data_IF_877212411847
#
_entry.id   IF_877212411847
#
_cell.length_a   1.000
_cell.length_b   1.000
_cell.length_c   1.000
_cell.angle_alpha   90.00
_cell.angle_beta   90.00
_cell.angle_gamma   90.00
#
_symmetry.space_group_name_H-M   'P 1'
#
loop_
_entity.id
_entity.type
_entity.pdbx_description
1 polymer ?
#
# COMPACT_ATOMS: atom_id res chain seq x y z
N UNK A 1 14.30 24.96 -31.46
CA UNK A 1 15.16 24.15 -30.89
C UNK A 1 14.71 23.35 -29.55
N UNK A 2 13.53 23.54 -29.45
CA UNK A 2 12.35 22.47 -28.12
C UNK A 2 12.35 20.77 -28.79
N UNK A 3 12.42 20.42 -30.12
CA UNK A 3 12.40 19.43 -30.72
C UNK A 3 13.32 18.42 -30.36
N UNK A 4 14.79 18.87 -30.32
CA UNK A 4 15.55 18.44 -30.22
C UNK A 4 16.41 17.78 -29.10
N UNK A 5 16.18 18.66 -28.41
CA UNK A 5 16.00 18.19 -26.47
C UNK A 5 15.63 17.31 -26.22
N UNK A 6 14.10 17.18 -26.96
CA UNK A 6 13.54 16.01 -26.37
C UNK A 6 13.95 14.36 -26.94
N UNK A 7 14.54 14.31 -27.72
CA UNK A 7 15.38 13.50 -28.86
C UNK A 7 16.63 12.87 -27.69
N UNK A 8 17.50 13.57 -27.29
CA UNK A 8 18.55 13.58 -26.36
C UNK A 8 18.53 12.99 -24.87
N UNK A 9 17.63 13.33 -24.35
CA UNK A 9 16.59 12.82 -23.47
C UNK A 9 16.13 11.50 -23.84
N UNK A 10 15.50 11.20 -24.90
CA UNK A 10 14.90 9.91 -25.41
C UNK A 10 15.92 9.04 -25.56
N UNK A 11 16.98 8.71 -25.89
CA UNK A 11 18.35 7.86 -26.10
C UNK A 11 18.98 7.57 -25.02
N UNK A 12 18.66 8.79 -23.75
CA UNK A 12 19.48 8.84 -22.04
C UNK A 12 18.29 7.73 -21.31
N UNK A 13 16.74 8.12 -21.96
CA UNK A 13 15.31 7.28 -21.41
C UNK A 13 15.64 6.13 -21.73
N UNK A 14 16.13 5.67 -22.67
CA UNK A 14 15.89 4.11 -23.64
C UNK A 14 17.06 3.46 -22.52
N UNK A 15 18.34 4.14 -22.83
CA UNK A 15 19.44 3.15 -22.27
C UNK A 15 19.10 3.06 -20.52
N UNK A 16 18.65 4.08 -19.96
CA UNK A 16 17.60 3.96 -18.28
C UNK A 16 16.48 2.97 -18.29
N UNK A 17 15.57 3.11 -18.73
CA UNK A 17 14.14 2.12 -19.31
C UNK A 17 14.90 0.60 -19.18
N UNK A 18 16.11 0.17 -19.84
CA UNK A 18 16.55 -0.75 -19.67
C UNK A 18 17.36 -0.72 -18.24
N UNK A 19 17.57 -0.12 -17.86
CA UNK A 19 18.60 0.27 -16.27
C UNK A 19 18.04 0.93 -15.31
N UNK A 20 16.44 0.67 -15.07
CA UNK A 20 16.18 1.02 -13.79
C UNK A 20 16.74 0.15 -12.57
N UNK A 21 17.11 0.48 -11.59
CA UNK A 21 17.71 -0.42 -10.63
C UNK A 21 17.04 -0.87 -9.65
N UNK A 22 15.87 -2.03 -9.74
CA UNK A 22 15.41 -2.84 -9.03
C UNK A 22 15.86 -2.94 -7.59
N UNK A 23 15.12 -2.78 -6.98
CA UNK A 23 15.67 -2.78 -5.24
C UNK A 23 15.93 -4.49 -5.50
N UNK A 24 16.97 -4.71 -4.43
CA UNK A 24 17.74 -5.71 -4.57
C UNK A 24 16.57 -6.84 -3.84
N UNK A 25 16.97 -7.96 -4.17
CA UNK A 25 15.91 -8.95 -3.17
C UNK A 25 16.43 -8.81 -1.82
N UNK A 26 17.87 -8.60 -1.38
CA UNK A 26 17.88 -7.95 -0.14
C UNK A 26 17.11 -6.81 0.75
N UNK A 27 16.29 -6.51 -0.04
CA UNK A 27 15.49 -5.23 0.13
C UNK A 27 14.15 -5.23 0.66
N UNK A 28 13.82 -6.34 -0.20
CA UNK A 28 12.44 -7.05 -0.10
C UNK A 28 11.89 -8.22 0.51
N UNK A 29 13.03 -8.67 0.70
CA UNK A 29 13.20 -10.68 2.21
C UNK A 29 13.98 -9.89 3.04
N UNK A 30 13.56 -10.44 4.26
CA UNK A 30 14.58 -10.51 4.92
C UNK A 30 15.54 -11.68 4.98
N UNK A 31 17.15 -11.34 5.95
CA UNK A 31 18.43 -11.95 5.49
C UNK A 31 17.92 -14.19 5.88
N UNK A 32 17.04 -14.05 6.40
CA UNK A 32 16.85 -15.60 6.77
C UNK A 32 15.92 -16.21 6.16
N UNK A 33 15.37 -15.75 4.73
CA UNK A 33 14.65 -16.02 3.70
C UNK A 33 15.55 -16.55 2.66
N UNK A 34 15.82 -18.22 2.33
CA UNK A 34 16.85 -18.69 1.32
C UNK A 34 15.53 -19.62 0.36
N UNK A 35 14.41 -19.26 0.54
CA UNK A 35 13.23 -19.58 -0.55
C UNK A 35 13.68 -18.69 -2.23
N UNK A 36 13.38 -19.50 -3.01
CA UNK A 36 13.46 -19.03 -4.67
C UNK A 36 12.22 -17.99 -4.49
N UNK A 37 12.69 -16.82 -5.23
CA UNK A 37 10.84 -15.70 -5.51
C UNK A 37 9.71 -16.78 -5.49
N UNK A 38 9.80 -17.58 -6.70
CA UNK A 38 8.68 -18.33 -6.82
C UNK A 38 8.03 -19.60 -6.06
N UNK A 39 8.88 -19.48 -4.88
CA UNK A 39 8.50 -20.47 -3.75
C UNK A 39 8.02 -19.81 -2.76
N UNK A 40 7.68 -18.20 -2.81
CA UNK A 40 7.31 -17.27 -1.69
C UNK A 40 5.93 -17.03 -2.17
N UNK A 41 5.17 -17.06 -1.54
CA UNK A 41 3.81 -16.38 -1.45
C UNK A 41 3.18 -15.16 -1.03
N UNK A 42 3.46 -14.14 -1.67
CA UNK A 42 2.21 -12.83 -1.24
C UNK A 42 1.54 -12.26 -1.41
N UNK A 43 0.92 -11.88 -0.95
CA UNK A 43 -0.56 -11.40 -0.49
C UNK A 43 -0.31 -9.44 -0.91
N UNK A 44 -0.75 -9.30 -2.09
CA UNK A 44 -0.29 -7.56 -2.95
C UNK A 44 -1.19 -6.82 -2.16
N UNK A 45 -1.13 -5.94 -1.41
CA UNK A 45 -2.20 -4.66 -1.16
C UNK A 45 -2.69 -4.25 -2.53
N UNK A 46 -3.72 -3.85 -3.01
CA UNK A 46 -3.94 -3.12 -4.50
C UNK A 46 -5.32 -2.16 -4.08
N UNK A 47 -5.03 -0.93 -3.99
CA UNK A 47 -5.82 0.09 -3.91
C UNK A 47 -6.23 0.88 -5.26
N UNK A 48 -5.82 0.66 -5.88
CA UNK A 48 -6.00 1.00 -7.75
C UNK A 48 -4.95 2.43 -8.13
N UNK A 49 -4.22 2.51 -7.17
CA UNK A 49 -3.52 3.55 -7.20
C UNK A 49 -2.05 3.14 -7.98
N UNK A 50 -1.15 3.96 -8.61
CA UNK A 50 -0.53 3.82 -9.26
C UNK A 50 0.84 3.01 -8.59
N UNK A 51 1.05 3.70 -6.90
CA UNK A 51 2.44 2.97 -6.23
C UNK A 51 1.84 1.58 -5.91
N UNK A 52 0.57 1.15 -5.57
CA UNK A 52 0.25 -0.30 -5.06
C UNK A 52 0.36 -1.11 -6.89
N UNK A 53 -0.04 -0.95 -7.78
CA UNK A 53 -0.29 -1.37 -8.45
C UNK A 53 1.37 -1.56 -9.57
N UNK A 54 2.59 -0.49 -9.25
CA UNK A 54 4.00 -0.93 -9.79
C UNK A 54 4.81 -1.95 -8.68
N UNK A 55 4.13 -2.03 -6.91
CA UNK A 55 4.56 -3.17 -6.40
C UNK A 55 3.95 -4.60 -7.08
N UNK A 56 2.90 -4.44 -7.51
CA UNK A 56 2.82 -6.04 -7.93
C UNK A 56 3.12 -5.79 -9.23
N UNK A 57 3.55 -4.73 -10.07
CA UNK A 57 4.16 -5.14 -10.91
C UNK A 57 5.45 -5.95 -10.59
N UNK A 58 6.21 -5.15 -9.67
CA UNK A 58 7.85 -5.68 -9.60
C UNK A 58 7.79 -6.94 -8.75
N UNK A 59 7.10 -7.31 -7.93
CA UNK A 59 6.95 -8.75 -7.17
C UNK A 59 6.25 -9.34 -8.44
N UNK A 60 5.50 -9.60 -9.38
CA UNK A 60 5.05 -10.82 -10.01
C UNK A 60 5.60 -10.55 -11.15
N UNK A 61 6.15 -9.74 -11.96
CA UNK A 61 6.71 -9.75 -13.27
C UNK A 61 8.72 -9.43 -13.14
N UNK A 62 8.85 -8.70 -12.59
CA UNK A 62 10.43 -8.43 -12.21
C UNK A 62 11.13 -9.65 -11.46
N UNK A 63 10.53 -10.08 -10.38
CA UNK A 63 10.97 -11.56 -9.34
C UNK A 63 10.25 -12.63 -9.57
N UNK A 64 9.15 -12.58 -10.31
CA UNK A 64 8.53 -13.66 -9.72
C UNK A 64 8.30 -14.52 -8.91
N UNK A 65 7.77 -13.96 -8.35
CA UNK A 65 7.04 -14.36 -6.65
C UNK A 65 5.14 -15.11 -6.91
N UNK A 66 5.07 -15.48 -6.14
CA UNK A 66 4.00 -16.19 -6.31
C UNK A 66 2.58 -15.28 -5.50
N UNK A 67 2.55 -14.15 -6.44
CA UNK A 67 1.33 -13.16 -5.81
C UNK A 67 -0.06 -13.54 -5.75
N UNK A 68 -0.75 -13.21 -5.10
CA UNK A 68 -2.26 -13.00 -5.03
C UNK A 68 -2.82 -11.43 -4.94
N UNK A 69 -3.21 -10.87 -5.69
CA UNK A 69 -3.88 -9.77 -5.45
C UNK A 69 -4.93 -9.19 -4.28
N UNK A 70 -4.64 -8.58 -3.30
CA UNK A 70 -6.40 -8.08 -2.72
C UNK A 70 -6.47 -6.63 -2.89
N UNK A 71 -7.99 -6.86 -2.33
CA UNK A 71 -8.32 -5.25 -2.18
C UNK A 71 -9.36 -5.27 -1.20
N UNK A 72 -9.63 -3.75 -0.27
CA UNK A 72 -10.31 -4.02 0.71
C UNK A 72 -11.27 -2.79 0.53
N UNK A 73 -12.12 -3.01 1.16
CA UNK A 73 -13.35 -2.09 1.63
C UNK A 73 -13.58 -2.09 2.87
N UNK A 74 -13.08 -1.17 2.95
CA UNK A 74 -13.05 -0.59 4.74
C UNK A 74 -14.32 0.11 5.29
N UNK A 75 -14.97 0.71 4.00
CA UNK A 75 -16.46 1.81 4.11
C UNK A 75 -17.19 1.64 3.40
N UNK A 76 -18.36 1.70 3.76
CA UNK A 76 -19.68 1.38 3.53
C UNK A 76 -21.10 2.55 4.49
N UNK A 77 -21.14 3.24 3.17
CA UNK A 77 -22.21 4.56 3.51
C UNK A 77 -23.58 3.51 3.87
N UNK A 78 -23.95 2.71 3.62
CA UNK A 78 -25.13 1.85 4.02
C UNK A 78 -24.79 1.63 5.55
N UNK A 79 -23.82 1.59 6.04
CA UNK A 79 -23.04 0.79 7.55
C UNK A 79 -24.00 2.36 8.22
N UNK A 80 -23.99 3.80 7.89
CA UNK A 80 -24.24 5.11 8.88
C UNK A 80 -26.30 4.64 8.93
N UNK A 81 -26.30 3.95 9.89
CA UNK A 81 -27.78 3.25 11.04
C UNK A 81 -28.17 2.17 10.66
N UNK A 82 -28.08 1.27 11.82
CA UNK A 82 -28.70 0.16 12.09
C UNK A 82 -30.22 -0.10 11.32
N UNK A 83 -30.58 0.00 10.22
CA UNK A 83 -31.81 -0.06 9.92
C UNK A 83 -31.58 -0.45 8.18
N UNK A 84 -31.64 -1.80 8.08
CA UNK A 84 -31.92 -2.07 6.38
C UNK A 84 -32.65 -1.74 5.39
N UNK A 85 -33.71 -0.81 6.12
CA UNK A 85 -34.82 -0.63 5.75
C UNK A 85 -35.22 1.19 5.74
N UNK A 86 -34.38 2.01 6.05
CA UNK A 86 -34.16 3.26 5.75
C UNK A 86 -32.51 3.73 6.03
N UNK A 87 -32.12 3.89 4.90
CA UNK A 87 -30.98 4.63 4.82
C UNK A 87 -31.11 6.21 4.26
N UNK A 88 -31.89 6.65 5.40
CA UNK A 88 -31.58 8.53 5.06
C UNK A 88 -30.30 8.65 5.47
N UNK A 89 -29.50 8.39 4.75
CA UNK A 89 -28.03 9.22 4.37
C UNK A 89 -28.29 10.13 5.44
N UNK A 90 -27.08 10.44 6.62
CA UNK A 90 -26.40 11.52 7.04
C UNK A 90 -25.65 12.36 6.13
N UNK A 91 -25.57 13.31 5.63
CA UNK A 91 -25.31 13.93 4.53
C UNK A 91 -23.80 14.63 4.81
N UNK A 92 -23.08 14.42 4.85
CA UNK A 92 -21.75 15.45 4.58
C UNK A 92 -21.63 15.34 3.07
N UNK A 93 -22.52 16.03 2.77
CA UNK A 93 -21.86 17.04 1.42
C UNK A 93 -21.67 16.08 0.42
N UNK A 94 -21.22 15.23 0.00
CA UNK A 94 -21.33 14.66 -1.37
C UNK A 94 -22.21 13.76 -2.15
N UNK A 95 -22.53 13.90 -3.02
CA UNK A 95 -23.99 13.58 -3.87
C UNK A 95 -23.67 11.75 -3.49
N UNK A 96 -24.55 11.00 -3.20
CA UNK A 96 -25.01 9.46 -3.06
C UNK A 96 -24.29 8.87 -4.29
N UNK A 97 -24.22 9.46 -5.40
CA UNK A 97 -23.63 8.27 -6.49
C UNK A 97 -22.29 8.48 -6.54
N UNK A 98 -21.64 9.84 -6.08
CA UNK A 98 -20.24 9.95 -6.14
C UNK A 98 -19.26 9.00 -5.48
N UNK A 99 -19.31 8.32 -3.88
CA UNK A 99 -18.28 7.94 -3.27
C UNK A 99 -19.39 6.40 -4.26
N UNK A 100 -20.39 5.91 -4.38
CA UNK A 100 -20.38 4.47 -5.17
C UNK A 100 -19.95 4.19 -6.39
N UNK A 101 -19.42 5.69 -7.13
CA UNK A 101 -18.65 5.34 -8.14
C UNK A 101 -17.26 5.24 -7.76
N UNK A 102 -16.98 5.90 -6.92
CA UNK A 102 -15.30 5.87 -6.41
C UNK A 102 -14.63 4.19 -6.12
N UNK A 103 -15.87 3.74 -5.41
CA UNK A 103 -15.57 2.43 -4.79
C UNK A 103 -15.20 1.57 -5.93
N UNK A 104 -16.28 1.62 -6.83
CA UNK A 104 -16.69 0.85 -8.31
C UNK A 104 -15.56 0.51 -9.13
N UNK A 105 -14.78 2.36 -9.11
CA UNK A 105 -13.64 2.23 -9.99
C UNK A 105 -12.47 2.03 -9.37
N UNK A 106 -12.54 1.95 -7.87
CA UNK A 106 -11.42 1.32 -7.41
C UNK A 106 -11.29 0.01 -7.64
N UNK A 107 -12.18 -0.76 -7.74
CA UNK A 107 -12.14 -2.33 -7.82
C UNK A 107 -11.91 -2.69 -9.66
N UNK A 108 -12.66 -2.23 -10.43
CA UNK A 108 -12.22 -2.16 -11.69
C UNK A 108 -10.78 -2.08 -12.08
N UNK A 109 -10.19 -0.81 -11.88
CA UNK A 109 -8.50 -0.34 -11.45
C UNK A 109 -7.92 -2.00 -11.13
N UNK A 110 -8.33 -2.07 -9.68
CA UNK A 110 -8.01 -3.59 -9.29
C UNK A 110 -7.72 -4.63 -9.76
N UNK A 111 -9.00 -4.63 -10.87
CA UNK A 111 -9.43 -5.97 -11.41
C UNK A 111 -8.86 -6.02 -12.19
N UNK A 112 -8.55 -4.62 -13.54
CA UNK A 112 -7.70 -4.43 -14.55
C UNK A 112 -6.22 -4.98 -14.40
N UNK A 113 -6.02 -4.44 -13.14
CA UNK A 113 -3.94 -4.58 -12.49
C UNK A 113 -4.14 -6.15 -12.48
N UNK A 114 -4.60 -6.88 -11.64
CA UNK A 114 -4.78 -8.36 -11.81
C UNK A 114 -4.81 -9.40 -12.87
N UNK A 115 -5.67 -8.81 -14.12
CA UNK A 115 -5.81 -9.21 -15.30
C UNK A 115 -4.67 -9.52 -16.03
N UNK A 116 -3.92 -8.15 -15.99
CA UNK A 116 -2.99 -7.41 -16.53
C UNK A 116 -1.84 -8.52 -16.45
N UNK A 117 -1.46 -8.41 -14.89
CA UNK A 117 0.29 -9.33 -14.53
C UNK A 117 -0.56 -10.96 -14.17
N UNK A 118 -1.39 -11.11 -14.39
CA UNK A 118 -2.14 -12.97 -14.80
C UNK A 118 -1.90 -13.32 -13.52
N UNK A 119 -2.76 -12.79 -12.02
CA UNK A 119 -2.62 -12.85 -11.01
C UNK A 119 -3.83 -13.15 -10.45
N UNK A 120 -4.28 -14.51 -9.38
CA UNK A 120 -5.08 -14.57 -8.60
C UNK A 120 -5.60 -13.26 -8.00
N UNK A 121 -6.75 -12.92 -7.82
CA UNK A 121 -6.91 -11.76 -6.32
C UNK A 121 -8.44 -11.92 -5.53
N UNK A 122 -8.81 -10.99 -4.78
CA UNK A 122 -9.67 -11.51 -3.68
C UNK A 122 -10.15 -10.01 -3.37
N UNK A 123 -11.20 -9.64 -2.60
CA UNK A 123 -11.91 -8.72 -2.28
C UNK A 123 -12.12 -9.23 -1.16
N UNK A 124 -11.67 -8.48 -0.05
CA UNK A 124 -12.14 -8.53 1.60
C UNK A 124 -13.00 -7.55 1.90
N UNK A 125 -13.50 -7.71 2.73
CA UNK A 125 -14.86 -6.19 3.62
C UNK A 125 -14.36 -6.32 4.80
N UNK A 126 -13.66 -5.05 5.75
CA UNK A 126 -13.71 -4.84 6.78
C UNK A 126 -14.24 -3.79 7.26
N UNK A 127 -15.76 -3.48 6.91
CA UNK A 127 -16.78 -2.60 7.27
C UNK A 127 -16.69 -2.55 8.77
N UNK A 128 -16.67 -3.63 9.44
CA UNK A 128 -17.08 -3.56 10.83
C UNK A 128 -15.75 -2.86 11.75
N UNK A 129 -15.41 -3.69 11.38
CA UNK A 129 -13.46 -3.44 11.94
C UNK A 129 -13.11 -2.16 11.77
N UNK A 130 -13.35 -1.36 10.68
CA UNK A 130 -13.17 0.05 10.39
C UNK A 130 -13.95 1.01 11.73
N UNK A 131 -15.22 0.23 11.01
CA UNK A 131 -16.40 1.70 11.56
C UNK A 131 -16.24 1.50 13.56
N UNK A 132 -15.83 0.22 14.03
CA UNK A 132 -15.95 0.36 15.55
C UNK A 132 -14.45 0.59 15.98
N UNK A 133 -13.29 0.13 15.04
CA UNK A 133 -12.11 0.39 16.15
C UNK A 133 -11.52 1.58 15.46
N UNK A 134 -11.38 2.09 14.23
CA UNK A 134 -10.67 3.26 13.90
C UNK A 134 -11.67 4.30 13.69
N UNK A 135 -12.82 4.41 13.14
CA UNK A 135 -13.99 5.34 13.23
C UNK A 135 -14.43 5.94 14.07
N UNK A 136 -15.06 5.20 15.21
CA UNK A 136 -16.15 5.37 16.47
C UNK A 136 -14.89 6.41 17.20
N UNK A 137 -13.69 5.46 17.38
CA UNK A 137 -12.58 5.91 18.62
C UNK A 137 -12.40 7.78 17.70
N UNK A 138 -12.10 7.86 16.67
CA UNK A 138 -11.94 9.05 15.87
C UNK A 138 -12.96 10.14 16.64
N UNK A 139 -13.88 9.89 15.90
CA UNK A 139 -15.29 10.30 16.77
C UNK A 139 -15.55 10.66 17.91
N UNK A 140 -15.05 9.88 18.90
CA UNK A 140 -15.19 10.20 20.29
C UNK A 140 -13.87 11.36 20.34
N UNK A 141 -12.57 11.29 20.28
CA UNK A 141 -11.73 11.22 20.44
C UNK A 141 -11.89 13.77 19.72
N UNK A 142 -12.59 13.46 18.74
CA UNK A 142 -12.62 14.96 18.55
C UNK A 142 -13.56 15.43 19.40
N UNK A 143 -14.89 14.58 19.58
CA UNK A 143 -16.35 15.35 20.30
C UNK A 143 -15.10 15.77 22.00
N UNK A 144 -14.36 15.03 22.45
CA UNK A 144 -13.49 15.33 23.94
C UNK A 144 -12.62 16.40 23.64
N UNK A 145 -12.22 17.14 22.69
CA UNK A 145 -11.43 18.16 22.31
C UNK A 145 -10.20 18.14 22.46
N UNK A 146 -10.02 17.41 23.07
CA UNK A 146 -8.28 17.72 24.11
C UNK A 146 -7.44 16.77 22.87
N UNK A 147 -7.92 16.75 21.65
CA UNK A 147 -6.32 16.13 20.85
C UNK A 147 -7.33 16.41 19.78
N UNK A 148 -6.07 16.41 18.51
CA UNK A 148 -6.67 16.37 16.60
C UNK A 148 -6.03 14.90 16.55
N UNK A 149 -6.90 13.82 16.41
CA UNK A 149 -6.70 12.17 16.49
C UNK A 149 -6.21 12.48 14.48
N UNK A 150 -5.69 11.13 14.53
CA UNK A 150 -4.84 11.04 13.06
C UNK A 150 -5.54 9.91 12.81
N UNK A 151 -6.69 9.69 11.99
CA UNK A 151 -7.22 8.10 11.64
C UNK A 151 -6.45 7.20 10.85
N UNK A 152 -5.46 7.52 9.77
CA UNK A 152 -4.89 6.98 9.07
C UNK A 152 -4.28 6.25 9.62
N UNK A 153 -3.18 6.75 10.96
CA UNK A 153 -2.03 6.75 11.73
C UNK A 153 -2.67 4.79 12.42
N UNK A 154 -4.22 5.39 12.78
CA UNK A 154 -4.92 4.24 13.54
C UNK A 154 -5.06 2.95 12.62
N UNK A 155 -5.49 3.31 11.34
CA UNK A 155 -5.96 2.61 10.37
C UNK A 155 -4.55 1.60 9.67
N UNK A 156 -3.81 2.23 9.86
CA UNK A 156 -2.57 1.39 9.50
C UNK A 156 -1.83 0.52 11.05
N UNK A 157 -2.34 0.88 11.92
CA UNK A 157 -2.24 0.06 12.86
C UNK A 157 -3.09 -1.04 13.52
N UNK A 158 -3.84 -0.91 13.63
CA UNK A 158 -4.83 -1.45 13.78
C UNK A 158 -5.56 -2.80 12.98
N UNK A 159 -5.84 -2.20 11.30
CA UNK A 159 -6.47 -3.04 10.60
C UNK A 159 -5.62 -3.03 9.48
N UNK A 160 -4.44 -2.50 8.83
CA UNK A 160 -3.84 -2.99 7.79
C UNK A 160 -2.35 -3.71 8.41
N UNK A 161 -1.93 -3.63 9.19
CA UNK A 161 -0.64 -4.31 9.91
C UNK A 161 -1.20 -4.80 11.13
N UNK A 162 -2.48 -4.67 11.47
CA UNK A 162 -3.03 -5.47 12.51
C UNK A 162 -3.86 -6.93 11.87
N UNK A 163 -5.52 -6.22 11.88
CA UNK A 163 -6.53 -7.55 11.35
C UNK A 163 -6.34 -8.02 10.18
N UNK A 164 -5.94 -7.00 9.26
CA UNK A 164 -5.89 -7.54 7.63
C UNK A 164 -4.59 -8.80 7.58
N UNK A 165 -3.67 -8.21 8.02
CA UNK A 165 -2.37 -8.73 7.53
C UNK A 165 -2.59 -10.31 8.21
N UNK A 166 -3.02 -10.04 9.41
CA UNK A 166 -2.70 -11.82 10.07
C UNK A 166 -4.26 -12.33 9.17
N UNK A 167 -5.08 -12.01 9.41
CA UNK A 167 -6.33 -12.73 8.55
C UNK A 167 -5.97 -12.92 7.26
N UNK A 168 -5.42 -12.25 6.40
CA UNK A 168 -4.93 -12.47 5.16
C UNK A 168 -3.17 -13.52 5.01
N UNK A 169 -2.51 -13.23 5.97
CA UNK A 169 -1.40 -14.34 6.14
C UNK A 169 -2.39 -15.82 6.62
N UNK A 170 -3.24 -15.84 7.29
CA UNK A 170 -3.70 -17.75 7.51
C UNK A 170 -4.37 -18.06 6.98
N UNK A 171 -5.70 -17.04 6.23
CA UNK A 171 -6.54 -17.64 5.12
C UNK A 171 -5.76 -17.91 4.12
N UNK A 172 -5.06 -17.66 3.39
CA UNK A 172 -4.28 -17.76 2.14
C UNK A 172 -3.17 -17.97 2.26
N UNK A 173 -2.44 -18.81 3.66
CA UNK A 173 -1.65 -19.69 3.62
C UNK A 173 -0.44 -18.71 2.88
N UNK A 174 -0.29 -17.30 3.05
CA UNK A 174 0.44 -16.33 2.52
C UNK A 174 1.86 -16.47 3.35
N UNK A 175 3.13 -16.33 2.91
CA UNK A 175 4.49 -16.52 3.11
C UNK A 175 5.06 -14.47 4.08
N UNK A 176 4.30 -13.73 2.87
CA UNK A 176 4.58 -12.49 3.10
C UNK A 176 2.89 -11.56 2.61
N UNK A 177 3.18 -10.35 3.23
CA UNK A 177 2.10 -9.36 2.59
C UNK A 177 3.07 -8.07 1.81
N UNK A 178 2.36 -7.05 1.22
CA UNK A 178 3.07 -6.30 0.42
C UNK A 178 2.31 -5.47 0.10
N UNK A 179 3.11 -4.13 0.13
CA UNK A 179 2.20 -2.37 -0.10
C UNK A 179 2.62 -1.79 -0.59
N UNK A 180 2.29 -0.95 -1.40
CA UNK A 180 2.72 0.34 -1.92
C UNK A 180 3.75 1.11 -1.24
N UNK A 181 3.11 1.25 -0.08
CA UNK A 181 4.01 2.26 1.11
C UNK A 181 5.53 2.61 0.44
N UNK A 182 5.74 3.58 0.57
CA UNK A 182 7.46 3.99 0.57
C UNK A 182 7.62 4.61 2.07
N UNK A 183 8.33 3.19 2.43
CA UNK A 183 8.84 3.06 3.84
C UNK A 183 10.17 1.84 3.13
N UNK A 184 10.95 1.30 3.88
CA UNK A 184 12.21 0.63 3.71
C UNK A 184 11.78 -0.44 5.24
N UNK A 185 12.33 -1.59 5.45
CA UNK A 185 12.50 -3.14 6.48
C UNK A 185 14.26 -2.91 6.62
N UNK A 186 14.83 -2.34 7.63
CA UNK A 186 15.93 -3.17 8.01
C UNK A 186 16.37 -3.85 9.28
N UNK A 187 17.36 -4.53 8.62
CA UNK A 187 17.06 -6.28 9.87
C UNK A 187 18.45 -6.02 10.47
N UNK A 188 17.51 -6.23 11.97
CA UNK A 188 19.29 -5.87 13.26
C UNK A 188 19.46 -7.33 13.31
N UNK A 189 20.60 -7.91 13.15
CA UNK A 189 21.08 -8.96 14.32
C UNK A 189 20.72 -8.61 16.21
N UNK A 190 20.18 -9.61 16.68
CA UNK A 190 20.14 -9.68 17.75
C UNK A 190 20.43 -10.83 18.71
N UNK A 191 21.79 -10.87 18.71
CA UNK A 191 22.17 -12.38 19.45
C UNK A 191 21.85 -12.17 21.52
N UNK A 192 21.01 -13.27 21.56
CA UNK A 192 20.49 -13.72 22.69
C UNK A 192 21.99 -14.54 23.27
N UNK A 193 22.41 -14.34 24.31
CA UNK A 193 23.33 -14.92 25.34
C UNK A 193 22.69 -16.16 26.29
N UNK A 194 22.91 -17.21 25.62
CA UNK A 194 21.66 -18.23 26.13
C UNK A 194 22.98 -18.71 27.18
N UNK A 195 22.33 -19.78 28.44
CA UNK A 195 23.37 -20.03 29.66
C UNK A 195 24.07 -20.56 28.68
N UNK A 196 25.46 -20.91 29.29
CA UNK A 196 26.94 -21.63 28.99
C UNK A 196 26.91 -22.72 28.25
N UNK A 197 26.03 -23.16 28.06
CA UNK A 197 25.88 -25.01 27.44
C UNK A 197 25.40 -24.72 25.71
N UNK A 198 24.73 -23.57 25.61
CA UNK A 198 24.51 -23.27 23.90
C UNK A 198 24.87 -22.13 23.20
N UNK A 199 24.66 -22.55 22.28
CA UNK A 199 25.34 -21.86 20.66
C UNK A 199 24.46 -20.74 20.67
N UNK A 200 25.16 -19.46 20.64
CA UNK A 200 24.54 -17.93 20.58
C UNK A 200 22.92 -17.90 19.42
N UNK A 201 21.63 -18.37 19.86
CA UNK A 201 20.59 -17.88 18.90
C UNK A 201 21.02 -16.31 18.17
N UNK A 202 21.23 -16.11 16.79
CA UNK A 202 21.08 -15.17 16.30
C UNK A 202 19.30 -14.96 15.84
N UNK A 203 19.09 -14.15 16.01
CA UNK A 203 17.28 -13.33 16.23
C UNK A 203 17.73 -12.45 15.20
N UNK A 204 16.87 -12.06 14.02
CA UNK A 204 16.78 -10.82 13.21
C UNK A 204 15.67 -10.15 13.40
N UNK A 205 15.82 -8.91 14.06
CA UNK A 205 14.58 -7.79 14.67
C UNK A 205 14.51 -6.68 13.61
N UNK A 206 13.40 -6.56 13.02
CA UNK A 206 13.14 -5.98 11.74
C UNK A 206 12.67 -4.40 12.37
N UNK A 207 13.64 -3.63 11.76
CA UNK A 207 13.13 -1.72 12.28
C UNK A 207 12.76 -1.29 10.49
N UNK A 208 11.48 0.00 11.06
CA UNK A 208 10.98 0.19 10.15
C UNK A 208 11.87 1.77 9.48
N UNK A 209 11.98 2.04 8.56
CA UNK A 209 13.01 3.07 8.18
C UNK A 209 12.93 3.45 7.38
N UNK A 210 13.30 5.04 6.89
CA UNK A 210 13.24 6.23 5.58
C UNK A 210 13.26 5.48 4.35
N UNK A 211 12.47 5.55 3.76
CA UNK A 211 13.23 5.50 1.88
C UNK A 211 13.84 5.79 1.21
N UNK A 212 14.00 5.76 0.42
CA UNK A 212 15.22 6.51 -0.09
C UNK A 212 14.86 7.97 -0.82
N UNK A 213 13.40 8.02 -1.15
CA UNK A 213 12.89 9.36 -1.47
C UNK A 213 11.66 9.57 -0.40
N UNK A 214 13.12 10.59 0.28
CA UNK A 214 12.46 11.06 1.32
C UNK A 214 11.01 12.02 1.30
N UNK A 215 11.05 12.71 -0.01
CA UNK A 215 9.83 13.45 -0.34
C UNK A 215 8.63 12.61 -0.39
N UNK A 216 8.63 11.46 0.10
CA UNK A 216 7.42 10.16 -0.41
C UNK A 216 7.99 9.56 1.34
N UNK A 217 8.74 10.18 2.18
CA UNK A 217 7.98 9.09 3.14
C UNK A 217 6.94 8.69 3.80
N UNK A 218 6.36 7.92 3.86
CA UNK A 218 5.49 6.82 4.15
C UNK A 218 5.94 6.86 5.84
N UNK A 219 6.94 6.53 6.64
CA UNK A 219 6.92 6.21 8.13
C UNK A 219 6.56 6.42 9.41
N UNK A 220 6.22 8.09 9.18
CA UNK A 220 5.18 9.15 10.18
C UNK A 220 4.14 8.18 9.84
N UNK A 221 3.42 7.83 9.23
CA UNK A 221 1.97 6.91 9.09
C UNK A 221 2.17 5.53 9.45
N UNK A 222 3.33 4.92 9.55
CA UNK A 222 3.35 3.61 9.92
C UNK A 222 4.25 3.95 11.54
N UNK A 223 4.19 4.41 11.67
CA UNK A 223 4.93 4.72 12.97
C UNK A 223 4.47 4.09 14.42
N UNK A 224 3.79 3.82 14.01
CA UNK A 224 2.90 2.80 15.54
C UNK A 224 2.47 1.75 15.41
N UNK A 225 3.16 1.06 14.05
CA UNK A 225 2.82 -0.31 13.52
C UNK A 225 4.09 -1.44 14.80
N UNK A 226 3.60 -2.25 15.12
CA UNK A 226 4.21 -2.97 15.26
C UNK A 226 4.88 -3.97 15.05
N UNK A 227 6.15 -4.48 15.82
CA UNK A 227 7.35 -4.66 15.09
C UNK A 227 7.25 -6.30 14.28
N UNK A 228 6.39 -6.79 14.88
CA UNK A 228 6.06 -8.39 15.01
C UNK A 228 5.60 -8.38 13.62
N UNK A 229 4.58 -7.19 13.16
CA UNK A 229 3.82 -7.20 11.84
C UNK A 229 4.93 -6.99 10.80
N UNK A 230 6.03 -6.15 11.11
CA UNK A 230 7.11 -6.02 9.92
C UNK A 230 7.97 -7.37 9.49
N UNK A 231 8.11 -8.53 10.46
CA UNK A 231 7.99 -10.16 10.21
C UNK A 231 7.49 -10.55 8.54
N UNK A 232 5.95 -10.19 8.57
CA UNK A 232 5.81 -10.79 7.55
C UNK A 232 5.20 -9.47 6.14
N UNK A 233 6.08 -8.56 6.24
CA UNK A 233 5.73 -7.58 5.44
C UNK A 233 6.86 -7.00 4.64
N UNK A 234 6.80 -6.80 3.16
CA UNK A 234 7.76 -6.32 2.30
C UNK A 234 6.97 -4.66 1.51
N UNK A 235 8.05 -3.43 1.59
CA UNK A 235 7.50 -2.38 1.52
C UNK A 235 8.32 -2.40 -0.40
N UNK A 236 8.28 -2.84 -1.62
CA UNK A 236 8.78 -2.68 -2.89
C UNK A 236 8.94 -1.57 -3.43
N UNK A 237 8.47 -0.28 -2.84
CA UNK A 237 9.35 0.64 -3.74
C UNK A 237 10.33 1.41 -2.11
N UNK A 238 10.75 0.57 -1.54
CA UNK A 238 11.46 1.30 -0.60
C UNK A 238 12.61 2.36 -1.45
N UNK A 239 13.56 1.27 -2.29
CA UNK A 239 14.76 2.35 -2.52
C UNK A 239 14.65 2.74 -4.39
N UNK A 240 13.35 2.92 -4.49
CA UNK A 240 12.64 4.11 -5.59
C UNK A 240 12.48 5.10 -5.54
N UNK A 241 12.65 5.90 -6.39
CA UNK A 241 12.08 7.28 -6.47
C UNK A 241 11.10 7.36 -7.18
N UNK A 242 9.87 8.13 -6.80
CA UNK A 242 8.50 8.14 -7.55
C UNK A 242 8.22 9.09 -8.75
N UNK A 243 9.30 9.64 -9.14
CA UNK A 243 9.22 10.59 -10.09
C UNK A 243 9.98 9.11 -11.40
N UNK A 244 10.98 8.54 -11.32
CA UNK A 244 11.30 7.29 -11.79
C UNK A 244 10.02 6.48 -11.78
N UNK A 245 9.39 6.02 -10.80
CA UNK A 245 8.18 5.07 -11.03
C UNK A 245 7.03 5.78 -12.24
N UNK A 246 6.65 7.14 -12.11
CA UNK A 246 5.81 7.39 -13.09
C UNK A 246 6.16 8.02 -14.47
N UNK A 247 7.61 8.08 -14.72
CA UNK A 247 8.48 7.85 -15.90
C UNK A 247 8.15 6.59 -16.34
N UNK A 248 8.55 5.83 -15.89
CA UNK A 248 9.06 4.15 -16.75
C UNK A 248 7.43 4.37 -16.56
N UNK A 249 6.36 4.15 -16.33
CA UNK A 249 4.74 3.79 -15.97
C UNK A 249 4.20 4.65 -17.36
N UNK A 250 4.50 5.51 -17.82
CA UNK A 250 4.27 6.63 -18.78
C UNK A 250 4.86 5.86 -20.13
N UNK A 251 6.00 5.55 -19.85
CA UNK A 251 6.51 5.14 -21.36
C UNK A 251 5.80 3.53 -21.38
N UNK A 252 5.56 2.69 -20.34
CA UNK A 252 5.50 1.76 -20.49
C UNK A 252 3.96 1.23 -21.03
N UNK A 253 2.89 1.81 -20.61
CA UNK A 253 1.78 2.54 -20.89
C UNK A 253 1.06 3.35 -22.09
N UNK A 254 2.34 4.07 -22.95
CA UNK A 254 2.47 4.80 -24.47
C UNK A 254 2.39 3.46 -25.05
N UNK A 255 3.31 2.44 -25.09
CA UNK A 255 3.82 1.27 -25.89
C UNK A 255 2.83 0.10 -25.78
N UNK A 256 1.62 0.87 -25.70
CA UNK A 256 -0.19 -0.45 -26.37
C UNK A 256 -0.34 -1.58 -24.40
N UNK A 257 0.55 -1.29 -23.59
CA UNK A 257 -0.43 -1.66 -22.73
C UNK A 257 -0.97 -1.01 -21.95
N UNK A 258 -2.67 -1.49 -21.88
CA UNK A 258 -3.27 0.11 -21.42
C UNK A 258 -4.04 -0.48 -19.97
N UNK A 259 -3.38 0.38 -18.91
CA UNK A 259 -3.18 0.69 -17.87
C UNK A 259 -3.92 1.80 -17.63
N UNK A 260 -4.41 2.42 -17.75
CA UNK A 260 -5.81 3.87 -17.48
C UNK A 260 -5.24 4.55 -16.27
N UNK A 261 -5.59 3.41 -15.02
CA UNK A 261 -5.37 3.92 -13.53
C UNK A 261 -4.12 4.22 -13.28
N UNK A 262 -2.27 4.05 -14.11
CA UNK A 262 -1.63 4.73 -13.84
C UNK A 262 -1.42 6.04 -14.06
N UNK A 263 -2.50 6.70 -15.00
CA UNK A 263 -2.54 8.12 -15.25
C UNK A 263 -3.12 8.97 -13.66
N UNK A 264 -3.61 7.93 -12.99
CA UNK A 264 -4.59 9.20 -11.94
C UNK A 264 -3.76 10.32 -10.95
N UNK A 265 -3.93 11.42 -10.95
CA UNK A 265 -3.46 11.97 -9.58
C UNK A 265 -3.66 11.18 -8.44
N UNK A 266 -2.52 11.76 -7.31
CA UNK A 266 -2.80 10.49 -6.51
C UNK A 266 -3.68 11.74 -5.28
N UNK A 267 -4.59 10.09 -4.55
CA UNK A 267 -5.09 10.49 -3.88
C UNK A 267 -4.31 10.37 -2.65
N UNK A 268 -3.51 11.34 -2.07
CA UNK A 268 -2.31 11.13 -0.99
C UNK A 268 -3.83 11.43 0.23
N UNK A 269 -3.28 10.30 0.92
CA UNK A 269 -3.95 10.19 2.26
C UNK A 269 -4.99 11.35 2.60
N UNK A 270 -6.30 11.06 2.47
CA UNK A 270 -7.62 11.62 2.80
C UNK A 270 -8.58 10.61 2.57
N UNK A 271 -8.57 9.05 3.25
CA UNK A 271 -9.36 8.30 3.31
C UNK A 271 -10.95 8.59 3.49
N UNK A 272 -11.12 9.45 4.35
CA UNK A 272 -12.43 10.29 4.67
C UNK A 272 -12.88 11.21 3.91
N UNK A 273 -11.91 12.08 2.94
CA UNK A 273 -12.11 13.46 2.32
C UNK A 273 -11.77 13.38 0.95
N UNK A 274 -12.66 13.25 0.09
CA UNK A 274 -12.52 13.09 -1.12
C UNK A 274 -11.44 14.27 -1.83
N UNK A 275 -10.52 14.54 -2.10
CA UNK A 275 -10.23 15.47 -2.51
C UNK A 275 -10.29 16.18 -3.91
N UNK A 276 -11.65 16.40 -4.07
CA UNK A 276 -11.90 16.45 -5.84
C UNK A 276 -12.83 17.97 -5.90
N UNK A 277 -12.66 18.43 -4.45
CA UNK A 277 -14.46 19.56 -5.01
C UNK A 277 -13.19 20.80 -4.08
N UNK A 278 -12.14 21.32 -5.24
CA UNK A 278 -11.41 22.68 -4.87
C UNK A 278 -12.23 24.05 -4.45
N UNK A 279 -12.66 24.32 -3.20
CA UNK A 279 -13.22 25.27 -2.91
C UNK A 279 -13.39 24.73 -1.24
N UNK A 280 -12.42 25.11 -0.51
CA UNK A 280 -13.27 24.66 0.94
C UNK A 280 -12.05 24.64 1.95
N UNK A 281 -11.78 25.77 2.54
CA UNK A 281 -11.43 25.68 4.34
C UNK A 281 -10.32 25.22 4.92
N UNK A 282 -9.23 25.58 5.15
CA UNK A 282 -8.33 25.56 5.78
C UNK A 282 -9.10 25.61 7.52
N UNK A 283 -9.25 24.41 8.32
CA UNK A 283 -9.31 24.91 9.59
C UNK A 283 -8.03 23.95 10.51
N UNK A 284 -7.27 24.97 10.87
CA UNK A 284 -6.16 24.92 11.69
C UNK A 284 -5.62 23.68 11.75
#
# INVERSE_FOLDING_TARGET
>A
MAFLYSKRLFCALEESAGKMAWPPLSKLLPPYEKRKPSEIKIGIGISGGVDSAFSAYILKKIYNFDCVGIHFRNWNRLYSHSDRSKSKAIGIGAKQNDYYQCDERELEDFTKICEYLEMPYKIREYYDEYWTQVFCPFIEQLKTGTQTPNPDIQCGKILQFGIIQQDILQQLKLDYFATGHYADIGWSPHVFEQNKHHSPIQQWTPQLMVPTDVSQDQTYFLSQIHYSSLYYHIFPLSTLRKAHIRLFMKHHCANGHTLQSLRKPENMFQFLWNKRSSKGVFLL
#
